data_IF_540753645039
#
_entry.id   IF_540753645039
#
_cell.length_a   1.000
_cell.length_b   1.000
_cell.length_c   1.000
_cell.angle_alpha   90.00
_cell.angle_beta   90.00
_cell.angle_gamma   90.00
#
_symmetry.space_group_name_H-M   'P 1'
#
loop_
_entity.id
_entity.type
_entity.pdbx_description
1 polymer ?
#
# COMPACT_ATOMS: atom_id res chain seq x y z
N UNK A 1 -20.02 24.66 -16.68
CA UNK A 1 -19.61 25.27 -17.79
C UNK A 1 -18.98 24.60 -19.14
N UNK A 2 -18.04 24.01 -19.29
CA UNK A 2 -17.48 23.61 -20.30
C UNK A 2 -18.08 22.61 -21.36
N UNK A 3 -19.08 22.18 -20.71
CA UNK A 3 -20.40 20.98 -21.25
C UNK A 3 -21.08 22.12 -22.18
N UNK A 4 -20.83 23.57 -21.82
CA UNK A 4 -21.92 24.02 -22.09
C UNK A 4 -21.53 24.95 -23.10
N UNK A 5 -20.19 25.15 -22.99
CA UNK A 5 -19.34 26.05 -24.44
C UNK A 5 -19.41 24.80 -25.11
N UNK A 6 -19.06 24.19 -25.64
CA UNK A 6 -18.71 22.26 -25.94
C UNK A 6 -20.06 22.19 -27.09
N UNK A 7 -21.25 22.69 -26.20
CA UNK A 7 -22.78 22.08 -27.08
C UNK A 7 -22.80 21.05 -26.27
N UNK A 8 -22.77 20.33 -25.66
CA UNK A 8 -22.84 18.68 -25.39
C UNK A 8 -22.79 18.56 -23.55
N UNK A 9 -23.58 17.25 -23.32
CA UNK A 9 -24.37 17.13 -22.17
C UNK A 9 -23.35 16.82 -21.43
N UNK A 10 -23.01 17.37 -20.11
CA UNK A 10 -22.08 16.72 -19.44
C UNK A 10 -21.65 15.45 -18.66
N UNK A 11 -20.77 14.76 -18.67
CA UNK A 11 -20.40 13.37 -18.06
C UNK A 11 -20.42 13.54 -16.59
N UNK A 12 -20.59 12.03 -16.20
CA UNK A 12 -21.08 11.67 -14.76
C UNK A 12 -20.73 12.83 -13.88
N UNK A 13 -21.20 12.57 -12.94
CA UNK A 13 -20.85 13.66 -11.73
C UNK A 13 -20.16 15.42 -12.21
N UNK A 14 -20.77 15.41 -13.30
CA UNK A 14 -20.94 16.64 -14.50
C UNK A 14 -19.46 17.84 -14.74
N UNK A 15 -18.58 16.31 -15.15
CA UNK A 15 -17.45 16.67 -15.28
C UNK A 15 -17.63 17.02 -17.30
N UNK A 16 -16.40 17.50 -17.66
CA UNK A 16 -16.45 17.43 -19.39
C UNK A 16 -16.55 16.12 -20.26
N UNK A 17 -17.46 16.67 -21.17
CA UNK A 17 -17.51 15.06 -21.77
C UNK A 17 -16.00 14.93 -22.45
N UNK A 18 -15.25 15.78 -22.45
CA UNK A 18 -13.78 15.41 -23.60
C UNK A 18 -12.87 15.20 -22.27
N UNK A 19 -13.24 14.85 -20.92
CA UNK A 19 -12.24 14.47 -20.14
C UNK A 19 -11.19 13.58 -20.24
N UNK A 20 -11.85 12.23 -20.63
CA UNK A 20 -10.46 11.28 -20.97
C UNK A 20 -9.64 11.37 -22.00
N UNK A 21 -10.22 12.09 -22.94
CA UNK A 21 -9.56 12.93 -24.20
C UNK A 21 -7.85 13.60 -23.81
N UNK A 22 -8.67 14.68 -23.07
CA UNK A 22 -7.63 15.58 -22.55
C UNK A 22 -6.24 15.25 -21.34
N UNK A 23 -7.12 14.42 -20.60
CA UNK A 23 -6.14 13.28 -20.01
C UNK A 23 -5.27 12.28 -20.34
N UNK A 24 -5.76 11.77 -21.80
CA UNK A 24 -4.96 11.19 -22.48
C UNK A 24 -4.05 12.01 -23.41
N UNK A 25 -4.09 13.43 -24.01
CA UNK A 25 -3.02 13.88 -24.57
C UNK A 25 -2.03 14.26 -23.54
N UNK A 26 -2.04 14.26 -22.46
CA UNK A 26 -1.43 14.45 -21.49
C UNK A 26 -0.16 13.50 -21.18
N UNK A 27 -1.33 12.08 -20.82
CA UNK A 27 -0.62 10.89 -20.24
C UNK A 27 0.15 10.53 -21.51
N UNK A 28 -0.41 10.36 -22.48
CA UNK A 28 0.87 9.65 -24.17
C UNK A 28 1.91 10.57 -24.12
N UNK A 29 2.36 12.23 -23.59
CA UNK A 29 3.53 12.69 -23.74
C UNK A 29 4.52 11.52 -22.67
N UNK A 30 3.92 11.47 -21.69
CA UNK A 30 4.79 10.23 -20.72
C UNK A 30 5.32 9.16 -21.25
N UNK A 31 6.63 8.83 -22.66
CA UNK A 31 6.71 8.02 -22.97
C UNK A 31 8.16 7.35 -22.97
N UNK A 32 8.63 6.33 -23.05
CA UNK A 32 10.11 6.30 -23.49
C UNK A 32 10.68 6.64 -25.30
N UNK A 33 11.28 6.75 -25.73
CA UNK A 33 11.84 6.90 -26.82
C UNK A 33 13.45 6.41 -27.15
N UNK A 34 13.87 6.53 -28.30
CA UNK A 34 14.95 5.61 -28.97
C UNK A 34 15.58 6.52 -28.07
N UNK A 35 15.91 8.03 -27.42
CA UNK A 35 17.02 8.83 -27.25
C UNK A 35 17.03 8.65 -25.70
N UNK A 36 16.03 8.48 -24.97
CA UNK A 36 15.59 8.25 -23.39
C UNK A 36 13.92 8.63 -22.82
N UNK A 37 14.11 8.10 -21.86
CA UNK A 37 12.48 8.03 -21.13
C UNK A 37 11.49 9.24 -20.10
N UNK A 38 11.03 9.58 -20.02
CA UNK A 38 9.89 10.07 -19.48
C UNK A 38 9.58 9.48 -17.96
N UNK A 39 10.14 9.30 -16.87
CA UNK A 39 9.75 9.10 -15.52
C UNK A 39 8.38 10.23 -15.00
N UNK A 40 7.44 9.67 -14.23
CA UNK A 40 6.65 10.78 -14.09
C UNK A 40 6.17 10.60 -12.36
N UNK A 41 5.55 11.02 -11.69
CA UNK A 41 5.16 10.89 -10.20
C UNK A 41 4.17 12.30 -10.21
N UNK A 42 2.36 11.66 -10.17
CA UNK A 42 1.68 12.49 -10.16
C UNK A 42 0.86 12.46 -8.92
N UNK A 43 0.44 12.83 -8.12
CA UNK A 43 -0.25 13.36 -6.87
C UNK A 43 -1.72 13.72 -7.59
N UNK A 44 -2.47 12.50 -7.20
CA UNK A 44 -3.86 12.20 -8.02
C UNK A 44 -4.73 12.67 -6.92
N UNK A 45 -5.37 13.99 -6.54
CA UNK A 45 -6.33 14.65 -5.43
C UNK A 45 -7.86 13.49 -5.97
N UNK A 46 -8.13 12.28 -4.61
CA UNK A 46 -9.61 12.03 -4.91
C UNK A 46 -10.67 12.41 -3.82
N UNK A 47 -11.32 13.07 -4.98
CA UNK A 47 -12.65 14.01 -3.87
C UNK A 47 -13.52 13.07 -3.20
N UNK A 48 -13.59 13.13 -1.79
CA UNK A 48 -14.39 12.67 -0.89
C UNK A 48 -13.89 10.99 -0.65
N UNK A 49 -12.40 10.48 -0.79
CA UNK A 49 -11.99 9.78 -0.63
C UNK A 49 -12.86 8.13 -1.77
N UNK A 50 -13.63 9.00 -3.11
CA UNK A 50 -14.35 7.57 -3.82
C UNK A 50 -12.98 7.59 -5.36
N UNK A 51 -12.42 6.74 -5.20
CA UNK A 51 -11.94 6.27 -6.21
C UNK A 51 -12.16 5.83 -7.46
N UNK A 52 -13.87 5.85 -7.65
CA UNK A 52 -15.14 5.79 -8.75
C UNK A 52 -15.18 6.85 -8.96
N UNK A 53 -14.70 7.86 -8.49
CA UNK A 53 -14.89 9.45 -9.19
C UNK A 53 -14.52 9.39 -10.69
N UNK A 54 -15.19 9.59 -12.24
CA UNK A 54 -14.16 9.71 -12.88
C UNK A 54 -12.94 10.83 -13.23
N UNK A 55 -12.64 11.09 -12.15
CA UNK A 55 -11.39 12.17 -12.63
C UNK A 55 -10.11 11.25 -11.98
N UNK A 56 -10.22 10.84 -10.87
CA UNK A 56 -9.29 9.89 -10.34
C UNK A 56 -9.39 8.40 -11.38
N UNK A 57 -10.34 7.95 -11.68
CA UNK A 57 -10.89 6.77 -11.99
C UNK A 57 -10.20 7.05 -14.03
N UNK A 58 -10.10 8.10 -14.69
CA UNK A 58 -9.66 8.27 -16.39
C UNK A 58 -8.05 7.95 -16.09
N UNK A 59 -7.45 8.97 -14.50
CA UNK A 59 -5.92 8.91 -14.58
C UNK A 59 -5.43 8.04 -13.93
N UNK A 60 -6.06 7.16 -13.47
CA UNK A 60 -5.16 5.69 -12.90
C UNK A 60 -5.45 4.52 -14.10
N UNK A 61 -6.36 4.55 -15.22
CA UNK A 61 -6.25 4.07 -16.38
C UNK A 61 -4.92 4.30 -16.80
N UNK A 62 -4.21 5.14 -17.00
CA UNK A 62 -3.48 5.52 -17.66
C UNK A 62 -1.93 5.51 -16.64
N UNK A 63 -1.87 5.12 -15.75
CA UNK A 63 -0.24 5.08 -14.58
C UNK A 63 0.20 3.56 -14.58
N UNK A 64 1.41 3.36 -14.55
CA UNK A 64 1.98 1.80 -14.24
C UNK A 64 1.77 1.29 -13.11
N UNK A 65 1.82 2.66 -12.34
CA UNK A 65 1.82 1.78 -10.41
C UNK A 65 1.17 3.03 -10.24
N UNK A 66 0.13 2.65 -9.19
CA UNK A 66 -0.42 3.43 -8.03
C UNK A 66 -0.15 3.06 -6.91
N UNK A 67 0.35 4.21 -6.01
CA UNK A 67 -0.58 4.36 -4.34
C UNK A 67 -0.79 5.00 -3.35
N UNK A 68 -1.79 4.35 -3.41
CA UNK A 68 -3.22 4.68 -2.36
C UNK A 68 -2.60 5.11 -0.88
N UNK A 69 -3.09 6.40 -0.92
CA UNK A 69 -3.21 5.94 0.96
C UNK A 69 -4.55 6.39 1.58
N UNK A 70 -4.59 6.05 2.47
CA UNK A 70 -5.74 6.03 3.13
C UNK A 70 -6.30 6.53 4.30
N UNK A 71 -7.29 6.89 4.84
CA UNK A 71 -7.99 7.48 6.00
C UNK A 71 -7.95 6.60 7.70
N UNK A 72 -8.22 5.07 6.79
CA UNK A 72 -8.20 3.88 7.87
C UNK A 72 -7.41 3.64 8.24
N UNK A 73 -6.24 3.75 7.19
CA UNK A 73 -4.48 3.24 8.03
C UNK A 73 -4.05 4.13 8.81
N UNK A 74 -4.48 5.63 8.48
CA UNK A 74 -3.96 6.74 9.47
C UNK A 74 -4.94 6.27 10.70
N UNK A 75 -5.98 5.80 10.97
CA UNK A 75 -6.98 5.86 12.12
C UNK A 75 -5.95 4.72 13.05
N UNK A 76 -5.34 4.00 12.33
CA UNK A 76 -4.72 2.47 13.33
C UNK A 76 -3.11 3.34 13.36
N UNK A 77 -2.84 4.54 13.17
CA UNK A 77 -1.54 5.20 13.46
C UNK A 77 -0.44 4.73 12.54
N UNK A 78 -0.58 3.81 11.88
CA UNK A 78 0.00 3.88 10.74
C UNK A 78 0.90 4.76 9.54
N UNK A 79 1.98 4.75 9.62
CA UNK A 79 2.72 5.59 8.83
C UNK A 79 4.06 5.21 8.14
N UNK A 80 3.59 5.58 6.94
CA UNK A 80 3.06 5.86 5.92
C UNK A 80 1.89 5.13 5.75
N UNK A 81 0.95 6.00 5.34
CA UNK A 81 -0.69 5.32 5.61
C UNK A 81 -0.88 4.99 4.00
N UNK A 82 0.11 3.70 3.33
CA UNK A 82 0.10 2.92 2.10
C UNK A 82 -0.75 1.84 2.22
N UNK A 83 -2.27 2.01 1.57
CA UNK A 83 -3.00 0.51 1.55
C UNK A 83 -2.36 -0.13 0.32
N UNK A 84 -1.96 -1.81 0.90
CA UNK A 84 -1.46 -2.40 0.24
C UNK A 84 -2.68 -3.29 -0.53
N UNK A 85 -3.39 -3.07 -0.48
CA UNK A 85 -4.57 -3.76 -1.68
C UNK A 85 -5.15 -3.41 -2.48
N UNK A 86 -5.34 -1.64 -2.18
CA UNK A 86 -5.54 -1.13 -3.20
C UNK A 86 -4.39 -0.65 -4.04
N UNK A 87 -3.05 -0.26 -3.22
CA UNK A 87 -2.13 -0.11 -4.24
C UNK A 87 -1.38 -1.17 -5.25
N UNK A 88 -1.02 -0.92 -6.75
CA UNK A 88 -0.84 -1.54 -7.61
C UNK A 88 0.53 -1.66 -8.38
N UNK A 89 0.96 -2.23 -8.82
CA UNK A 89 2.12 -1.78 -10.31
C UNK A 89 2.16 -2.98 -11.21
N UNK A 90 2.32 -2.82 -12.37
CA UNK A 90 2.06 -3.38 -13.60
C UNK A 90 3.42 -4.49 -13.30
N UNK A 91 4.77 -3.88 -13.29
CA UNK A 91 5.94 -4.38 -13.11
C UNK A 91 6.11 -5.05 -11.78
N UNK A 92 5.22 -5.40 -11.09
CA UNK A 92 5.30 -6.65 -9.89
C UNK A 92 4.97 -7.98 -11.04
N UNK A 93 5.44 -8.90 -11.32
CA UNK A 93 5.64 -10.17 -12.42
C UNK A 93 6.68 -10.72 -12.12
N UNK A 94 6.94 -12.17 -11.89
CA UNK A 94 7.85 -12.71 -11.77
C UNK A 94 9.27 -12.78 -12.22
N UNK A 95 8.94 -12.72 -13.61
CA UNK A 95 9.37 -12.34 -14.73
C UNK A 95 10.62 -10.75 -15.17
N UNK A 96 9.62 -10.11 -13.78
CA UNK A 96 10.68 -8.81 -13.92
C UNK A 96 11.58 -8.46 -12.35
N UNK A 97 10.49 -8.91 -11.49
CA UNK A 97 10.82 -8.43 -10.17
C UNK A 97 11.45 -9.76 -9.50
N UNK A 98 11.65 -10.49 -9.83
CA UNK A 98 12.09 -11.99 -9.54
C UNK A 98 11.60 -12.67 -8.85
N UNK A 99 11.20 -14.15 -8.80
CA UNK A 99 10.26 -14.80 -8.02
C UNK A 99 10.16 -14.92 -6.54
N UNK A 100 11.28 -14.72 -5.66
CA UNK A 100 10.98 -14.55 -4.49
C UNK A 100 10.07 -13.06 -3.89
N UNK A 101 10.42 -11.97 -4.60
CA UNK A 101 9.89 -10.61 -4.73
C UNK A 101 8.58 -10.66 -4.99
N UNK A 102 8.12 -11.64 -6.13
CA UNK A 102 6.94 -11.49 -6.56
C UNK A 102 6.12 -12.55 -5.47
N UNK A 103 6.44 -13.28 -5.42
CA UNK A 103 6.06 -14.35 -4.36
C UNK A 103 5.69 -13.93 -2.59
N UNK A 104 6.55 -13.13 -2.04
CA UNK A 104 6.63 -12.28 -1.02
C UNK A 104 5.61 -11.26 -1.26
N UNK A 105 5.28 -10.78 -1.99
CA UNK A 105 4.20 -9.76 -2.38
C UNK A 105 2.87 -9.89 -2.15
N UNK A 106 2.83 -11.03 -2.92
CA UNK A 106 1.87 -11.98 -3.54
C UNK A 106 1.07 -12.52 -1.71
N UNK A 107 2.03 -12.98 -1.16
CA UNK A 107 1.72 -13.37 0.13
C UNK A 107 1.31 -12.65 0.98
N UNK A 108 2.06 -11.08 1.15
CA UNK A 108 1.34 -10.56 1.85
C UNK A 108 -0.12 -9.60 1.77
N UNK A 109 -0.27 -9.37 0.52
CA UNK A 109 -1.55 -9.57 -0.10
C UNK A 109 -2.51 -10.47 0.66
N UNK A 110 -2.53 -11.75 -0.13
CA UNK A 110 -3.16 -12.84 0.13
C UNK A 110 -3.82 -13.06 2.03
N UNK A 111 -2.73 -12.49 3.00
CA UNK A 111 -2.38 -12.71 4.17
C UNK A 111 -3.58 -11.51 4.85
N UNK A 112 -3.31 -10.22 4.55
CA UNK A 112 -4.00 -9.14 4.67
C UNK A 112 -5.59 -8.90 3.74
N UNK A 113 -5.60 -9.77 2.63
CA UNK A 113 -6.66 -9.57 2.36
C UNK A 113 -7.71 -10.69 3.29
N UNK A 114 -7.00 -12.03 3.75
CA UNK A 114 -7.98 -12.85 4.30
C UNK A 114 -8.10 -12.41 5.67
N UNK A 115 -7.46 -11.33 6.53
CA UNK A 115 -7.49 -10.82 7.31
C UNK A 115 -8.50 -9.88 7.37
N UNK A 116 -8.90 -9.14 6.06
CA UNK A 116 -9.92 -7.98 6.21
C UNK A 116 -10.97 -8.72 6.09
N UNK A 117 -11.36 -10.15 5.35
CA UNK A 117 -12.58 -10.91 5.68
C UNK A 117 -12.83 -11.27 6.55
N UNK A 118 -12.13 -11.63 7.39
CA UNK A 118 -11.79 -12.65 8.99
C UNK A 118 -12.43 -11.16 10.07
N UNK A 119 -12.20 -10.08 9.36
CA UNK A 119 -12.77 -9.06 10.67
C UNK A 119 -14.04 -8.82 11.19
N UNK A 120 -14.81 -9.17 10.22
CA UNK A 120 -16.29 -9.23 10.70
C UNK A 120 -16.90 -10.20 11.37
N UNK A 121 -15.64 -11.22 11.37
CA UNK A 121 -15.98 -12.95 11.97
C UNK A 121 -15.87 -12.39 13.40
N UNK A 122 -14.89 -11.49 13.29
CA UNK A 122 -13.47 -11.63 14.91
C UNK A 122 -15.07 -10.80 15.61
N UNK A 123 -15.47 -9.65 14.62
CA UNK A 123 -15.83 -8.35 15.81
C UNK A 123 -17.61 -8.73 15.97
N UNK A 124 -18.20 -10.04 15.07
CA UNK A 124 -19.11 -10.74 16.24
C UNK A 124 -19.05 -11.51 16.92
N UNK A 125 -18.51 -12.86 16.88
CA UNK A 125 -17.90 -13.61 17.66
C UNK A 125 -16.87 -13.93 18.07
N UNK A 126 -15.46 -12.98 18.29
CA UNK A 126 -14.53 -12.81 18.76
C UNK A 126 -13.94 -13.82 18.19
N UNK A 127 -12.45 -13.72 18.72
CA UNK A 127 -11.24 -14.73 17.91
C UNK A 127 -11.21 -16.07 18.20
N UNK A 128 -11.93 -16.50 19.45
CA UNK A 128 -11.92 -18.28 19.85
C UNK A 128 -12.65 -18.83 19.03
N UNK A 129 -13.58 -18.30 18.23
CA UNK A 129 -14.10 -19.16 16.97
C UNK A 129 -13.25 -19.13 15.71
N UNK A 130 -12.31 -18.63 15.79
CA UNK A 130 -11.70 -18.63 14.21
C UNK A 130 -11.14 -20.23 14.31
N UNK A 131 -10.80 -20.85 13.58
CA UNK A 131 -9.69 -22.11 13.21
C UNK A 131 -8.17 -21.98 13.79
N UNK A 132 -7.68 -22.65 13.96
CA UNK A 132 -5.95 -22.25 14.44
C UNK A 132 -5.06 -21.70 13.72
N UNK A 133 -5.70 -21.84 11.81
CA UNK A 133 -4.70 -21.61 10.79
C UNK A 133 -5.18 -20.42 10.59
N UNK A 134 -7.14 -19.83 11.25
CA UNK A 134 -7.38 -18.23 10.32
C UNK A 134 -6.49 -17.46 11.50
N UNK A 135 -6.58 -17.65 13.19
CA UNK A 135 -5.90 -17.23 14.13
C UNK A 135 -4.05 -16.66 13.95
N UNK A 136 -3.55 -17.76 13.05
CA UNK A 136 -2.26 -17.68 12.91
C UNK A 136 -2.24 -16.74 12.07
N UNK A 137 -3.26 -16.64 10.96
CA UNK A 137 -3.30 -15.45 9.80
C UNK A 137 -3.54 -14.57 10.54
N UNK A 138 -4.49 -14.10 11.48
CA UNK A 138 -4.92 -12.69 11.72
C UNK A 138 -3.38 -12.54 12.47
N UNK A 139 -2.72 -13.32 13.48
CA UNK A 139 -1.50 -12.80 13.95
C UNK A 139 0.04 -12.51 13.18
N UNK A 140 0.15 -13.33 12.10
CA UNK A 140 0.87 -12.19 10.96
C UNK A 140 0.21 -11.05 10.77
N UNK A 141 -0.74 -11.27 10.11
CA UNK A 141 -1.31 -9.69 9.25
C UNK A 141 -1.35 -9.42 10.26
N UNK A 142 -1.60 -8.95 11.40
CA UNK A 142 -1.35 -7.92 12.23
C UNK A 142 0.56 -7.23 12.23
N UNK A 143 1.15 -8.30 12.86
CA UNK A 143 2.54 -8.21 12.56
C UNK A 143 2.86 -7.33 10.99
N UNK A 144 2.76 -7.98 10.17
CA UNK A 144 2.75 -7.44 8.76
C UNK A 144 1.95 -5.78 8.70
N UNK A 145 0.86 -5.69 9.31
CA UNK A 145 0.62 -4.19 9.30
C UNK A 145 1.04 -3.27 10.15
N UNK A 146 1.70 -3.90 11.61
CA UNK A 146 2.57 -2.74 12.02
C UNK A 146 3.95 -2.62 11.37
N UNK A 147 4.68 -4.23 10.58
CA UNK A 147 5.70 -3.75 9.97
C UNK A 147 5.61 -2.93 8.52
N UNK A 148 4.47 -2.50 7.60
CA UNK A 148 4.17 -1.75 7.19
C UNK A 148 4.78 -0.14 7.20
N UNK A 149 4.59 -0.04 9.00
CA UNK A 149 5.08 1.10 9.51
C UNK A 149 6.15 1.56 9.65
N UNK A 150 6.86 2.50 9.27
CA UNK A 150 8.00 3.01 9.24
C UNK A 150 8.55 4.51 9.71
N UNK A 151 9.76 4.65 10.49
CA UNK A 151 10.28 5.73 10.54
C UNK A 151 10.86 6.51 9.25
N UNK A 152 10.27 7.56 8.71
CA UNK A 152 10.53 8.50 7.09
C UNK A 152 11.25 9.81 8.00
N UNK A 153 12.25 10.16 7.04
CA UNK A 153 12.99 11.36 6.98
C UNK A 153 11.73 12.48 7.16
N UNK A 154 11.21 12.59 6.12
CA UNK A 154 10.04 13.73 6.40
C UNK A 154 9.52 13.75 7.65
N UNK A 155 8.81 13.26 8.33
CA UNK A 155 8.26 12.68 9.16
C UNK A 155 9.14 13.51 10.66
N UNK A 156 10.55 13.09 10.56
CA UNK A 156 11.16 13.41 11.80
C UNK A 156 11.12 14.73 13.09
N UNK A 157 11.00 15.67 12.14
CA UNK A 157 10.12 17.09 12.87
C UNK A 157 9.26 16.60 13.77
N UNK A 158 8.25 16.26 13.56
CA UNK A 158 7.05 15.82 13.85
C UNK A 158 6.40 14.42 15.15
N UNK A 159 7.57 13.63 14.35
CA UNK A 159 7.64 12.20 15.56
C UNK A 159 8.50 12.43 16.69
N UNK A 160 10.01 13.26 15.92
CA UNK A 160 11.07 13.28 17.14
C UNK A 160 11.86 11.94 16.74
N UNK A 161 11.71 10.78 15.82
CA UNK A 161 12.37 9.52 15.65
C UNK A 161 12.92 9.77 14.47
N UNK A 162 14.25 9.33 14.41
CA UNK A 162 15.21 9.67 13.20
C UNK A 162 14.62 8.77 12.07
N UNK A 163 14.54 9.49 10.74
CA UNK A 163 13.74 8.34 9.81
C UNK A 163 15.18 7.15 9.10
N UNK A 164 14.73 6.29 8.56
CA UNK A 164 15.43 5.05 8.35
C UNK A 164 15.29 4.63 6.91
N UNK A 165 16.10 4.92 6.08
CA UNK A 165 16.28 4.26 4.65
C UNK A 165 16.38 2.51 4.55
N UNK A 166 15.43 1.57 3.98
CA UNK A 166 15.71 0.16 4.24
C UNK A 166 15.69 0.15 2.55
N UNK A 167 16.86 -0.73 2.43
CA UNK A 167 17.26 -0.77 0.50
C UNK A 167 15.59 -1.94 0.86
N UNK A 168 15.32 -2.36 -0.75
CA UNK A 168 14.28 -3.39 -1.23
C UNK A 168 14.57 -4.90 -1.13
N UNK A 169 16.17 -5.37 -1.00
CA UNK A 169 16.33 -6.13 -0.34
C UNK A 169 16.19 -6.60 1.08
N UNK A 170 15.92 -5.37 1.89
CA UNK A 170 15.72 -6.05 3.48
C UNK A 170 14.46 -5.63 3.55
N UNK A 171 13.28 -5.07 2.60
CA UNK A 171 12.06 -5.32 2.95
C UNK A 171 11.92 -6.09 2.52
N UNK A 172 12.64 -7.05 1.23
CA UNK A 172 11.81 -8.37 0.60
C UNK A 172 12.41 -9.44 2.28
N UNK A 173 13.63 -9.70 2.50
CA UNK A 173 13.57 -10.58 3.44
C UNK A 173 12.88 -10.42 5.02
N UNK A 174 12.83 -9.47 5.39
CA UNK A 174 11.71 -8.65 6.65
C UNK A 174 10.24 -9.14 6.40
N UNK A 175 9.66 -9.08 5.11
CA UNK A 175 8.41 -9.59 4.72
C UNK A 175 8.59 -11.08 4.39
N UNK A 176 8.81 -11.49 4.22
CA UNK A 176 9.35 -13.08 3.40
C UNK A 176 9.67 -13.70 4.97
N UNK A 177 10.29 -13.39 6.25
CA UNK A 177 10.45 -13.73 7.86
C UNK A 177 9.06 -13.95 8.55
N UNK A 178 8.57 -13.07 8.17
CA UNK A 178 7.07 -12.78 9.00
C UNK A 178 6.07 -13.94 8.14
N UNK A 179 6.10 -14.26 6.62
CA UNK A 179 5.18 -14.53 6.07
C UNK A 179 5.54 -16.62 6.01
N UNK A 180 6.96 -16.85 5.78
CA UNK A 180 7.58 -17.67 6.07
C UNK A 180 7.33 -18.61 7.56
N UNK A 181 6.87 -17.60 8.43
CA UNK A 181 6.69 -17.81 10.10
C UNK A 181 7.45 -17.84 10.96
N UNK A 182 8.98 -17.25 10.89
CA UNK A 182 10.01 -17.26 11.19
C UNK A 182 9.91 -15.81 12.48
N UNK A 183 9.19 -15.48 12.43
CA UNK A 183 8.94 -14.62 13.33
C UNK A 183 7.57 -14.47 14.33
N UNK A 184 6.96 -15.89 14.28
CA UNK A 184 5.77 -15.81 15.00
C UNK A 184 5.56 -16.22 16.52
N UNK A 185 7.02 -16.26 16.93
CA UNK A 185 7.29 -16.18 18.30
C UNK A 185 7.62 -14.60 18.92
N UNK A 186 7.50 -13.53 18.14
CA UNK A 186 7.83 -12.24 18.42
C UNK A 186 6.40 -11.46 18.55
N UNK A 187 6.40 -10.48 19.64
CA UNK A 187 5.17 -10.13 19.68
C UNK A 187 4.80 -9.03 19.04
N UNK A 188 3.70 -8.62 18.27
CA UNK A 188 3.23 -7.81 17.82
C UNK A 188 3.71 -6.19 17.41
N UNK A 189 3.84 -5.58 19.15
CA UNK A 189 4.08 -4.43 19.37
C UNK A 189 5.78 -4.20 18.78
N UNK A 190 6.70 -4.83 18.87
CA UNK A 190 7.86 -5.18 18.18
C UNK A 190 8.10 -4.97 16.55
N UNK A 191 7.23 -4.85 15.66
CA UNK A 191 7.19 -4.58 14.43
C UNK A 191 6.67 -3.14 13.90
N UNK A 192 6.34 -2.41 14.90
CA UNK A 192 5.58 -1.18 14.53
C UNK A 192 6.81 -0.28 15.04
N UNK A 193 6.71 1.14 14.21
CA UNK A 193 8.11 1.93 13.66
C UNK A 193 9.38 1.52 13.63
N UNK A 194 9.66 0.49 12.51
CA UNK A 194 10.80 -0.31 12.54
C UNK A 194 11.27 -0.29 11.19
N UNK A 195 12.59 0.27 10.87
CA UNK A 195 13.13 -0.21 9.50
C UNK A 195 13.07 -2.02 9.45
N UNK A 196 14.36 -2.57 9.46
CA UNK A 196 14.35 -3.99 9.28
C UNK A 196 14.05 -4.85 10.24
N UNK A 197 14.37 -6.19 9.78
CA UNK A 197 13.94 -7.27 10.73
C UNK A 197 14.79 -7.54 11.99
N UNK A 198 15.54 -7.13 11.41
CA UNK A 198 16.81 -7.24 12.71
C UNK A 198 16.12 -5.79 13.72
N UNK A 199 16.03 -4.75 13.33
CA UNK A 199 15.73 -3.58 14.36
C UNK A 199 14.39 -4.57 15.37
N UNK A 200 13.64 -5.04 14.47
CA UNK A 200 12.31 -5.99 15.24
C UNK A 200 12.89 -6.40 16.71
N UNK A 201 13.90 -7.87 15.84
CA UNK A 201 14.60 -8.54 17.00
C UNK A 201 15.42 -7.94 18.47
N UNK A 202 15.77 -6.76 17.83
CA UNK A 202 16.49 -6.13 19.07
C UNK A 202 15.52 -5.47 19.99
N UNK A 203 14.53 -4.42 19.32
CA UNK A 203 13.47 -3.82 19.94
C UNK A 203 12.86 -4.82 20.88
N UNK A 204 12.39 -5.98 20.53
CA UNK A 204 11.70 -7.07 21.19
C UNK A 204 12.75 -7.95 22.65
N UNK A 205 13.89 -7.45 22.33
CA UNK A 205 14.89 -7.85 23.31
C UNK A 205 15.31 -7.42 24.40
N UNK A 206 15.47 -5.43 23.78
CA UNK A 206 15.58 -4.82 24.92
C UNK A 206 13.82 -4.17 25.51
N UNK A 207 13.10 -4.92 25.63
CA UNK A 207 12.13 -4.71 26.66
C UNK A 207 11.99 -5.92 27.54
N UNK A 208 12.58 -6.86 26.91
CA UNK A 208 12.83 -8.56 28.22
C UNK A 208 13.65 -8.09 29.02
N UNK A 209 14.67 -7.53 28.96
CA UNK A 209 15.48 -6.69 30.08
C UNK A 209 15.09 -5.86 30.90
#
# INVERSE_FOLDING_TARGET
EVSALLGRMPSAVGYQPTLANEMGELQERIASTKNGSVTSVQAVYVPADDLTDPAPATTFAHLDATTVLSRKIVEQGIYPAVDPLESSSRILEADVVGEEHYRVARKVQEILQKYKELQDIIAILGMEELSEDDKLTVFRARKIQRFLSQPFHVAETFTGVPGKYVPLAETIHGFKAIVDGEMDEYPEWAFFNVGTIDDVIEKAKSQEA
#
